data_IF_661883544396
#
_entry.id   IF_661883544396
#
_cell.length_a   1.000
_cell.length_b   1.000
_cell.length_c   1.000
_cell.angle_alpha   90.00
_cell.angle_beta   90.00
_cell.angle_gamma   90.00
#
_symmetry.space_group_name_H-M   'P 1'
#
loop_
_entity.id
_entity.type
_entity.pdbx_description
1 polymer ?
#
# COMPACT_ATOMS: atom_id res chain seq x y z
N UNK A 1 -16.10 -0.51 17.44
CA UNK A 1 -15.11 -1.09 16.82
C UNK A 1 -14.25 -1.83 17.62
N UNK A 2 -13.89 -3.03 17.26
CA UNK A 2 -12.77 -3.99 17.81
C UNK A 2 -11.56 -3.73 17.28
N UNK A 3 -10.55 -3.85 17.81
CA UNK A 3 -8.89 -3.45 16.80
C UNK A 3 -9.28 -4.55 16.09
N UNK A 4 -9.26 -5.86 16.05
CA UNK A 4 -9.68 -7.12 15.10
C UNK A 4 -10.05 -6.55 14.19
N UNK A 5 -11.35 -5.58 13.57
CA UNK A 5 -12.16 -5.46 12.59
C UNK A 5 -10.90 -4.07 11.93
N UNK A 6 -10.01 -3.99 12.64
CA UNK A 6 -9.33 -3.11 11.62
C UNK A 6 -8.04 -3.86 11.17
N UNK A 7 -7.91 -4.98 10.90
CA UNK A 7 -6.72 -5.86 10.40
C UNK A 7 -6.76 -6.01 8.97
N UNK A 8 -5.93 -5.63 8.08
CA UNK A 8 -6.27 -5.24 6.77
C UNK A 8 -6.43 -3.84 5.60
N UNK A 9 -7.74 -4.34 5.09
CA UNK A 9 -8.00 -3.02 4.09
C UNK A 9 -6.70 -1.73 3.72
N UNK A 10 -5.80 -2.57 3.99
CA UNK A 10 -4.34 -1.35 3.57
C UNK A 10 -4.29 -1.17 2.31
N UNK A 11 -3.61 0.39 2.39
CA UNK A 11 -3.94 1.39 1.09
C UNK A 11 -3.08 0.80 0.39
N UNK A 12 -3.72 0.62 -1.01
CA UNK A 12 -2.71 0.01 -2.28
C UNK A 12 -2.25 1.60 -2.68
N UNK A 13 -0.67 1.81 -3.18
CA UNK A 13 0.01 3.32 -3.53
C UNK A 13 0.24 3.37 -4.82
N UNK A 14 0.18 4.31 -5.44
CA UNK A 14 1.13 4.20 -6.64
C UNK A 14 2.32 4.72 -6.51
N UNK A 15 3.43 3.94 -6.77
CA UNK A 15 5.16 4.51 -6.54
C UNK A 15 5.89 5.08 -7.75
N UNK A 16 5.28 5.49 -8.90
CA UNK A 16 6.14 6.20 -10.23
C UNK A 16 7.10 6.92 -9.71
N UNK A 17 6.76 8.03 -8.79
CA UNK A 17 8.48 8.67 -8.22
C UNK A 17 9.70 7.83 -8.10
N UNK A 18 9.25 6.37 -7.89
CA UNK A 18 10.21 5.44 -7.86
C UNK A 18 10.56 4.47 -8.93
N UNK A 19 10.12 4.52 -10.18
CA UNK A 19 10.04 4.20 -11.20
C UNK A 19 11.04 4.49 -12.15
N UNK A 20 12.07 4.06 -12.41
CA UNK A 20 13.36 4.79 -13.03
C UNK A 20 12.60 5.28 -14.64
N UNK A 21 11.82 4.50 -15.02
CA UNK A 21 12.35 4.82 -16.76
C UNK A 21 10.37 4.53 -17.38
N UNK A 22 8.98 4.44 -16.33
CA UNK A 22 7.94 4.56 -16.32
C UNK A 22 7.16 3.69 -17.13
N UNK A 23 8.10 2.30 -18.03
CA UNK A 23 7.62 1.06 -18.28
C UNK A 23 7.09 0.25 -17.84
N UNK A 24 7.00 0.66 -16.47
CA UNK A 24 6.33 -0.50 -15.49
C UNK A 24 5.35 0.39 -14.13
N UNK A 25 4.34 -0.08 -13.97
CA UNK A 25 3.49 0.33 -12.96
C UNK A 25 4.11 -0.48 -11.06
N UNK A 26 4.76 0.28 -10.79
CA UNK A 26 4.59 0.07 -9.71
C UNK A 26 3.61 0.07 -8.43
N UNK A 27 2.92 -0.38 -7.58
CA UNK A 27 2.71 -0.48 -6.27
C UNK A 27 2.96 -1.12 -5.21
N UNK A 28 2.28 -0.24 -3.98
CA UNK A 28 3.08 -0.61 -2.85
C UNK A 28 1.87 -0.98 -1.76
N UNK A 29 1.74 -1.81 -1.25
CA UNK A 29 0.68 -2.28 -0.06
C UNK A 29 1.03 -2.14 1.61
N UNK A 30 0.69 -1.32 1.95
CA UNK A 30 0.91 -0.36 3.13
C UNK A 30 0.84 -1.47 4.16
N UNK A 31 0.82 -2.44 4.76
CA UNK A 31 0.69 -3.79 5.36
C UNK A 31 0.94 -2.83 6.62
N UNK A 32 2.02 -2.23 7.19
CA UNK A 32 2.77 -1.21 8.28
C UNK A 32 1.33 -0.29 8.84
N UNK A 33 0.21 -0.39 8.36
CA UNK A 33 -0.93 0.20 8.37
C UNK A 33 -2.22 -0.93 9.30
N UNK A 34 -1.51 -2.01 9.45
CA UNK A 34 -2.49 -2.42 10.57
C UNK A 34 -2.57 -1.78 12.20
N UNK A 35 -3.10 -2.01 12.65
CA UNK A 35 -3.44 -2.19 14.32
C UNK A 35 -2.60 -2.87 14.69
#
# INVERSE_FOLDING_TARGET
MNIIELIGNTPLVDLSRLSPNGGVRLLGKLESRNP
#
